data_IF_422285397653
#
_entry.id   IF_422285397653
#
_cell.length_a   1.000
_cell.length_b   1.000
_cell.length_c   1.000
_cell.angle_alpha   90.00
_cell.angle_beta   90.00
_cell.angle_gamma   90.00
#
_symmetry.space_group_name_H-M   'P 1'
#
loop_
_entity.id
_entity.type
_entity.pdbx_description
1 polymer ?
#
# COMPACT_ATOMS: atom_id res chain seq x y z
N UNK A 1 15.64 6.81 -2.21
CA UNK A 1 15.20 6.67 -1.25
C UNK A 1 16.10 6.65 -0.04
N UNK A 2 15.81 7.18 1.37
CA UNK A 2 16.68 7.41 2.44
C UNK A 2 16.85 5.63 2.70
N UNK A 3 16.03 4.63 3.06
CA UNK A 3 16.16 3.54 3.02
C UNK A 3 15.48 2.64 2.41
N UNK A 4 16.22 1.56 1.88
CA UNK A 4 15.49 0.74 0.60
C UNK A 4 15.58 -0.62 1.30
N UNK A 5 14.37 -1.90 1.27
CA UNK A 5 14.57 -2.74 1.77
C UNK A 5 13.73 -3.78 0.82
N UNK A 6 14.59 -4.70 0.75
CA UNK A 6 14.31 -5.96 -0.24
C UNK A 6 14.37 -6.87 -0.12
N UNK A 7 13.52 -7.98 -0.02
CA UNK A 7 13.54 -9.42 0.61
C UNK A 7 14.12 -9.53 1.57
N UNK A 8 14.21 -8.93 2.91
CA UNK A 8 14.49 -8.84 4.17
C UNK A 8 13.58 -8.99 4.92
N UNK A 9 13.88 -10.03 6.51
CA UNK A 9 12.77 -10.68 7.44
C UNK A 9 12.92 -9.47 8.29
N UNK A 10 11.80 -9.23 9.35
CA UNK A 10 11.92 -8.63 10.68
C UNK A 10 13.12 -6.93 10.63
N UNK A 11 12.28 -6.22 10.19
CA UNK A 11 13.16 -4.84 10.29
C UNK A 11 12.31 -4.06 11.42
N UNK A 12 13.26 -3.49 12.31
CA UNK A 12 12.96 -2.14 13.54
C UNK A 12 13.67 -0.83 13.08
N UNK A 13 13.11 0.49 12.72
CA UNK A 13 13.39 1.42 12.95
C UNK A 13 13.50 2.36 13.78
N UNK A 14 13.93 2.30 14.65
CA UNK A 14 14.10 3.37 16.14
C UNK A 14 14.63 4.33 16.08
N UNK A 15 13.65 5.65 16.19
CA UNK A 15 14.04 6.92 16.24
C UNK A 15 15.06 6.83 14.71
N UNK A 16 14.99 5.95 13.95
CA UNK A 16 15.34 6.11 12.43
C UNK A 16 15.08 7.86 12.38
N UNK A 17 16.10 9.04 11.49
CA UNK A 17 15.28 10.38 10.81
C UNK A 17 15.79 9.79 9.62
N UNK A 18 14.92 10.48 8.36
CA UNK A 18 15.58 11.30 7.42
C UNK A 18 14.84 12.93 7.21
N UNK A 19 16.00 13.99 8.00
CA UNK A 19 15.32 14.76 8.50
C UNK A 19 16.42 16.21 7.70
N UNK A 20 16.53 17.59 7.57
CA UNK A 20 17.14 18.02 7.37
C UNK A 20 18.23 18.53 8.93
N UNK A 21 19.70 18.80 8.57
CA UNK A 21 20.67 18.79 9.38
C UNK A 21 20.80 19.80 10.70
N UNK A 22 19.53 20.77 10.47
CA UNK A 22 19.12 21.35 11.26
C UNK A 22 18.18 23.05 11.14
N UNK A 23 18.25 24.30 12.12
CA UNK A 23 17.42 25.17 11.01
C UNK A 23 18.22 26.15 9.89
N UNK A 24 19.54 25.65 9.97
CA UNK A 24 20.51 26.84 9.04
C UNK A 24 20.89 25.68 7.67
N UNK A 25 20.16 24.91 7.71
CA UNK A 25 20.30 23.66 6.42
C UNK A 25 19.22 24.29 5.22
N UNK A 26 20.71 25.01 4.15
CA UNK A 26 19.76 25.45 3.10
C UNK A 26 18.90 24.88 2.26
N UNK A 27 18.92 23.14 2.34
CA UNK A 27 18.36 22.39 1.79
C UNK A 27 16.63 22.27 1.58
N UNK A 28 16.11 22.56 1.09
CA UNK A 28 14.71 22.50 0.70
C UNK A 28 13.59 21.37 0.94
N UNK A 29 14.59 20.32 0.83
CA UNK A 29 13.99 18.69 0.98
C UNK A 29 15.54 17.74 1.35
N UNK A 30 15.23 16.56 1.84
CA UNK A 30 15.88 15.58 2.10
C UNK A 30 15.88 14.70 1.58
N UNK A 31 15.83 13.76 1.30
CA UNK A 31 15.60 12.52 -0.06
C UNK A 31 14.88 12.75 -1.63
N UNK A 32 15.49 12.58 -2.70
CA UNK A 32 14.91 13.18 -3.93
C UNK A 32 13.50 12.18 -4.22
N UNK A 33 13.51 10.89 -3.03
CA UNK A 33 12.46 10.03 -3.19
C UNK A 33 12.22 9.93 -1.63
N UNK A 34 11.02 8.60 -1.53
CA UNK A 34 10.91 7.91 -0.07
C UNK A 34 11.71 7.98 1.18
N UNK A 35 11.53 8.33 1.94
CA UNK A 35 12.56 8.43 3.10
C UNK A 35 12.81 6.58 3.52
N UNK A 36 11.47 5.69 3.36
CA UNK A 36 11.89 4.38 4.02
C UNK A 36 10.58 3.82 2.49
N UNK A 37 11.59 2.46 2.24
CA UNK A 37 10.36 1.86 1.34
C UNK A 37 10.70 0.29 1.17
N UNK A 38 10.00 -0.47 1.58
CA UNK A 38 10.13 -2.23 1.75
C UNK A 38 8.99 -2.77 0.83
N UNK A 39 10.22 -3.20 -0.25
CA UNK A 39 9.43 -4.07 -1.09
C UNK A 39 9.63 -5.79 -1.28
N UNK A 40 8.83 -6.45 -1.04
CA UNK A 40 8.79 -8.11 -1.05
C UNK A 40 8.84 -8.19 0.94
N UNK A 41 9.16 -7.91 1.66
CA UNK A 41 9.27 -8.33 3.01
C UNK A 41 8.58 -8.83 3.65
N UNK A 42 9.10 -9.65 4.86
CA UNK A 42 8.56 -10.68 5.23
C UNK A 42 8.80 -10.44 6.97
N UNK A 43 7.76 -11.24 7.81
CA UNK A 43 7.82 -10.90 9.34
C UNK A 43 7.62 -9.71 9.42
N UNK A 44 7.92 -8.96 10.61
CA UNK A 44 7.33 -7.53 11.16
C UNK A 44 8.16 -6.55 10.80
N UNK A 45 8.02 -5.33 10.18
CA UNK A 45 8.45 -4.37 10.38
C UNK A 45 7.96 -3.11 11.12
N UNK A 46 9.18 -2.72 11.94
CA UNK A 46 8.45 -1.48 13.00
C UNK A 46 8.86 -0.19 12.53
N UNK A 47 8.62 0.71 12.72
CA UNK A 47 9.36 2.02 12.70
C UNK A 47 8.38 3.05 13.87
N UNK A 48 9.30 3.13 14.78
CA UNK A 48 8.79 4.04 15.74
C UNK A 48 9.73 5.43 16.26
N UNK A 49 8.76 6.12 16.75
CA UNK A 49 9.55 7.82 17.28
C UNK A 49 10.57 8.35 16.28
N UNK A 50 10.30 7.79 15.03
CA UNK A 50 10.91 8.45 14.34
C UNK A 50 10.72 10.10 13.79
N UNK A 51 11.18 10.48 12.76
CA UNK A 51 11.24 12.13 11.85
C UNK A 51 11.56 11.77 10.74
N UNK A 52 10.39 11.81 9.93
CA UNK A 52 10.38 11.91 8.49
C UNK A 52 10.05 13.17 7.90
N UNK A 53 11.03 14.17 7.27
CA UNK A 53 10.84 15.52 7.24
C UNK A 53 11.67 15.79 5.58
N UNK A 54 10.36 16.72 4.86
CA UNK A 54 10.92 17.18 4.16
C UNK A 54 11.98 16.32 2.07
N UNK A 55 11.10 14.86 2.48
CA UNK A 55 11.43 13.82 1.80
C UNK A 55 10.36 14.27 0.21
N UNK A 56 10.84 14.46 -1.07
CA UNK A 56 10.11 13.97 -2.33
C UNK A 56 9.03 13.47 -1.91
N UNK A 57 8.91 12.50 -1.86
CA UNK A 57 7.56 10.99 -1.96
C UNK A 57 7.20 10.77 -0.45
N UNK A 58 7.06 10.06 -0.06
CA UNK A 58 6.31 8.79 0.88
C UNK A 58 7.18 8.92 1.97
N UNK A 59 7.00 8.88 3.41
CA UNK A 59 7.55 8.54 4.32
C UNK A 59 8.43 6.72 4.59
N UNK A 60 7.07 6.48 4.50
CA UNK A 60 7.14 4.79 4.20
C UNK A 60 5.85 4.62 3.00
N UNK A 61 6.44 3.36 2.30
CA UNK A 61 5.77 2.44 1.40
C UNK A 61 6.02 0.76 2.09
N UNK A 62 5.03 0.33 1.70
CA UNK A 62 5.31 -1.28 2.09
C UNK A 62 4.61 -2.22 1.23
N UNK A 63 5.05 -3.05 0.58
CA UNK A 63 4.30 -3.46 -0.66
C UNK A 63 4.73 -4.93 -0.91
N UNK A 64 3.68 -5.59 -1.52
CA UNK A 64 4.60 -7.31 -2.38
C UNK A 64 5.00 -6.11 -4.08
N UNK A 65 5.09 -7.43 -4.95
CA UNK A 65 5.30 -7.39 -6.03
C UNK A 65 4.62 -8.17 -7.16
N UNK A 66 3.29 -7.68 -7.90
CA UNK A 66 3.08 -8.82 -8.52
C UNK A 66 3.75 -9.03 -9.84
N UNK A 67 3.29 -10.52 -10.08
CA UNK A 67 4.05 -11.18 -11.50
C UNK A 67 2.88 -11.50 -12.22
N UNK A 68 3.04 -10.63 -13.17
CA UNK A 68 1.53 -10.94 -14.52
C UNK A 68 1.87 -12.11 -15.43
N UNK A 69 1.21 -12.75 -15.17
CA UNK A 69 0.93 -14.15 -15.99
C UNK A 69 1.24 -13.54 -17.56
N UNK A 70 2.11 -14.22 -17.99
CA UNK A 70 2.32 -14.48 -19.42
C UNK A 70 2.42 -15.04 -20.38
N UNK A 71 2.54 -16.59 -19.71
CA UNK A 71 2.43 -17.62 -20.04
C UNK A 71 1.42 -19.18 -19.42
N UNK A 72 0.37 -19.76 -19.86
CA UNK A 72 0.41 -20.94 -18.88
C UNK A 72 1.07 -22.06 -19.62
N UNK A 73 2.00 -22.71 -19.26
CA UNK A 73 2.55 -23.89 -19.42
C UNK A 73 1.57 -24.87 -19.83
N UNK A 74 1.04 -25.18 -18.23
CA UNK A 74 0.38 -26.71 -17.92
C UNK A 74 -0.74 -26.22 -16.89
N UNK A 75 -1.36 -27.38 -16.37
CA UNK A 75 -2.49 -26.99 -15.09
C UNK A 75 -1.91 -26.37 -13.82
N UNK A 76 -0.45 -27.03 -13.97
CA UNK A 76 0.37 -26.67 -12.23
C UNK A 76 1.37 -25.44 -12.97
N UNK A 77 1.87 -25.06 -13.65
CA UNK A 77 2.47 -24.11 -14.62
C UNK A 77 2.48 -22.63 -15.29
N UNK A 78 3.29 -21.69 -14.67
CA UNK A 78 2.67 -20.48 -15.01
C UNK A 78 3.87 -19.94 -15.48
N UNK A 79 3.91 -18.96 -16.63
CA UNK A 79 5.44 -17.75 -16.73
C UNK A 79 5.01 -16.73 -16.10
N UNK A 80 5.30 -16.30 -14.63
CA UNK A 80 5.47 -15.01 -14.72
C UNK A 80 6.59 -14.11 -14.96
N UNK A 81 5.78 -12.45 -14.81
CA UNK A 81 6.92 -11.35 -15.76
C UNK A 81 6.89 -10.26 -14.27
N UNK A 82 7.81 -9.72 -14.24
CA UNK A 82 8.15 -8.23 -13.41
C UNK A 82 7.55 -7.54 -14.55
N UNK A 83 6.86 -6.52 -13.80
CA UNK A 83 6.12 -5.25 -15.44
C UNK A 83 7.03 -4.27 -15.17
N UNK A 84 6.77 -3.69 -13.77
CA UNK A 84 7.36 -2.26 -13.90
C UNK A 84 8.95 -1.85 -14.22
N UNK A 85 10.06 -1.26 -14.67
CA UNK A 85 11.07 -0.90 -15.23
C UNK A 85 11.78 -0.88 -13.50
N UNK A 86 11.01 -0.82 -12.44
CA UNK A 86 12.14 -0.76 -11.42
C UNK A 86 11.57 -1.23 -10.28
N UNK A 87 11.29 -2.73 -10.88
CA UNK A 87 10.64 -3.57 -9.90
C UNK A 87 11.61 -4.94 -10.08
N UNK A 88 12.07 -5.17 -10.80
CA UNK A 88 13.02 -6.58 -11.24
C UNK A 88 14.28 -6.69 -11.27
N UNK A 89 15.19 -7.78 -11.09
CA UNK A 89 16.02 -8.44 -11.10
C UNK A 89 16.41 -9.35 -9.63
N UNK A 90 15.31 -9.60 -9.19
CA UNK A 90 15.75 -10.41 -8.26
C UNK A 90 14.99 -11.09 -7.58
N UNK A 91 14.97 -12.09 -6.89
CA UNK A 91 13.94 -12.94 -6.41
C UNK A 91 12.99 -12.94 -6.41
N UNK A 92 11.47 -13.41 -6.26
CA UNK A 92 9.92 -13.31 -5.95
C UNK A 92 9.32 -13.88 -4.94
N UNK A 93 9.85 -15.59 -4.86
CA UNK A 93 9.15 -16.31 -3.92
C UNK A 93 10.29 -17.84 -3.69
N UNK A 94 10.19 -18.51 -2.88
CA UNK A 94 10.72 -19.43 -3.03
C UNK A 94 9.65 -20.74 -2.77
N UNK A 95 9.84 -22.60 -2.96
CA UNK A 95 9.38 -23.60 -2.93
C UNK A 95 8.66 -23.19 -1.43
N UNK A 96 7.82 -23.62 -1.16
CA UNK A 96 6.55 -23.43 0.05
C UNK A 96 6.02 -22.00 0.35
N UNK A 97 5.76 -21.07 -0.75
CA UNK A 97 4.80 -20.18 -0.10
C UNK A 97 4.22 -19.95 -0.46
N UNK A 98 3.13 -19.57 -0.03
CA UNK A 98 1.88 -19.45 -0.18
C UNK A 98 1.59 -17.81 -1.21
N UNK A 99 0.78 -18.22 -2.03
CA UNK A 99 0.22 -17.76 -3.47
C UNK A 99 -1.25 -17.49 -3.73
N UNK A 100 -1.51 -16.21 -4.18
CA UNK A 100 -2.65 -15.82 -4.72
C UNK A 100 -2.83 -15.24 -5.98
N UNK A 101 -3.86 -15.62 -6.97
CA UNK A 101 -4.03 -15.01 -8.27
C UNK A 101 -5.15 -13.57 -7.70
N UNK A 102 -4.52 -12.56 -8.97
CA UNK A 102 -6.00 -11.58 -8.89
C UNK A 102 -6.14 -11.04 -10.66
N UNK A 103 -7.54 -10.53 -10.87
CA UNK A 103 -7.82 -10.53 -12.22
C UNK A 103 -7.31 -8.73 -12.21
N UNK A 104 -6.51 -8.61 -13.16
CA UNK A 104 -5.58 -6.92 -12.92
C UNK A 104 -6.76 -6.19 -13.45
N UNK A 105 -7.76 -6.21 -14.44
CA UNK A 105 -9.33 -5.77 -14.70
C UNK A 105 -9.84 -5.04 -13.59
N UNK A 106 -10.35 -5.88 -12.60
CA UNK A 106 -11.33 -5.92 -11.67
C UNK A 106 -10.45 -6.10 -10.21
N UNK A 107 -9.07 -6.20 -9.98
CA UNK A 107 -8.38 -6.84 -8.48
C UNK A 107 -9.06 -7.58 -8.03
N UNK A 108 -10.09 -8.47 -8.56
CA UNK A 108 -10.86 -9.56 -8.18
C UNK A 108 -9.61 -10.79 -7.50
N UNK A 109 -9.93 -11.47 -6.55
CA UNK A 109 -8.86 -12.66 -6.65
C UNK A 109 -9.62 -14.06 -7.08
N UNK A 110 -8.85 -14.69 -8.38
CA UNK A 110 -9.20 -15.37 -8.94
C UNK A 110 -9.15 -17.12 -8.16
N UNK A 111 -10.05 -18.27 -8.06
CA UNK A 111 -9.51 -19.22 -8.00
C UNK A 111 -9.44 -19.41 -6.36
N UNK A 112 -8.48 -20.07 -5.83
CA UNK A 112 -8.02 -20.71 -4.35
C UNK A 112 -7.05 -20.27 -3.97
N UNK A 113 -6.09 -19.63 -2.73
CA UNK A 113 -5.35 -20.20 -2.85
C UNK A 113 -4.04 -21.02 -3.01
N UNK A 114 -2.51 -21.04 -3.31
CA UNK A 114 -1.80 -22.11 -3.57
C UNK A 114 -0.62 -21.84 -3.29
N UNK A 115 0.37 -23.42 -3.28
CA UNK A 115 1.37 -22.67 -3.18
C UNK A 115 2.76 -23.27 -4.42
N UNK A 116 3.96 -22.33 -4.06
CA UNK A 116 5.17 -22.57 -5.04
C UNK A 116 5.28 -24.29 -4.37
N UNK A 117 5.71 -24.84 -5.48
CA UNK A 117 6.73 -26.20 -5.52
C UNK A 117 8.09 -26.04 -6.15
N UNK A 118 8.50 -25.26 -7.06
CA UNK A 118 9.20 -24.82 -7.42
C UNK A 118 9.13 -23.70 -8.41
N UNK A 119 10.39 -22.91 -8.23
CA UNK A 119 10.81 -21.74 -9.04
C UNK A 119 11.60 -21.33 -9.70
N UNK A 120 12.19 -21.01 -10.80
CA UNK A 120 13.45 -21.03 -11.51
C UNK A 120 13.41 -19.44 -12.30
N UNK A 121 14.10 -19.06 -12.79
CA UNK A 121 14.06 -17.86 -13.95
C UNK A 121 13.50 -18.62 -15.41
N UNK A 122 13.04 -17.62 -16.10
CA UNK A 122 12.63 -18.21 -17.10
C UNK A 122 13.03 -17.45 -18.45
N UNK A 123 13.86 -16.37 -18.11
CA UNK A 123 14.63 -15.47 -19.29
C UNK A 123 16.38 -15.20 -18.87
N UNK A 124 16.45 -15.48 -17.94
CA UNK A 124 18.32 -15.58 -17.75
C UNK A 124 18.05 -17.21 -17.25
N UNK A 125 19.65 -17.30 -16.78
CA UNK A 125 20.33 -18.86 -16.57
C UNK A 125 20.13 -18.64 -14.91
N UNK A 126 20.60 -17.29 -13.86
CA UNK A 126 20.32 -16.59 -13.18
C UNK A 126 19.88 -16.05 -12.52
N UNK A 127 19.28 -15.74 -11.60
CA UNK A 127 18.13 -15.04 -10.56
C UNK A 127 18.83 -13.64 -11.11
N UNK A 128 19.68 -13.00 -10.38
CA UNK A 128 20.63 -11.64 -10.94
C UNK A 128 19.90 -11.25 -12.22
N UNK A 129 19.20 -10.07 -12.37
CA UNK A 129 18.79 -9.38 -13.35
C UNK A 129 17.39 -10.16 -14.12
N UNK A 130 17.02 -11.24 -13.76
CA UNK A 130 15.36 -12.07 -14.17
C UNK A 130 14.31 -10.87 -14.36
N UNK A 131 13.34 -10.86 -15.16
CA UNK A 131 12.34 -10.36 -15.24
C UNK A 131 11.03 -11.41 -15.23
N UNK A 132 11.33 -12.72 -16.18
CA UNK A 132 10.58 -14.26 -15.45
C UNK A 132 10.94 -14.78 -15.15
N UNK A 133 9.71 -15.33 -14.87
CA UNK A 133 9.97 -16.91 -13.25
C UNK A 133 8.85 -17.84 -14.08
N UNK A 134 9.53 -18.99 -14.23
CA UNK A 134 9.05 -20.48 -14.66
C UNK A 134 8.17 -20.78 -13.58
N UNK A 135 7.14 -20.70 -12.89
CA UNK A 135 6.66 -21.36 -11.61
C UNK A 135 5.95 -22.37 -11.18
N UNK A 136 5.78 -23.29 -10.93
CA UNK A 136 4.93 -24.49 -10.56
C UNK A 136 4.10 -24.69 -9.47
N UNK A 137 3.29 -24.64 -8.94
CA UNK A 137 2.07 -24.75 -8.23
C UNK A 137 1.52 -26.16 -7.57
N UNK A 138 1.76 -26.17 -6.26
CA UNK A 138 1.39 -27.60 -5.80
C UNK A 138 -0.45 -28.27 -6.40
N UNK A 139 -0.90 -27.26 -6.40
CA UNK A 139 -2.75 -27.52 -6.57
C UNK A 139 -2.97 -27.17 -8.16
N UNK A 140 -3.88 -27.69 -8.70
CA UNK A 140 -3.94 -27.38 -9.95
C UNK A 140 -4.41 -25.37 -10.01
N UNK A 141 -4.29 -25.07 -11.59
CA UNK A 141 -4.53 -23.41 -11.88
C UNK A 141 -6.10 -23.78 -12.10
N UNK A 142 -6.55 -22.56 -11.58
CA UNK A 142 -7.91 -22.22 -12.12
C UNK A 142 -8.05 -22.16 -13.91
N UNK A 143 -8.93 -22.70 -14.34
CA UNK A 143 -9.11 -23.17 -15.97
C UNK A 143 -8.96 -21.43 -16.49
N UNK A 144 -9.62 -20.45 -15.97
CA UNK A 144 -9.96 -18.92 -16.04
C UNK A 144 -8.34 -18.23 -16.28
N UNK A 145 -7.11 -18.79 -15.51
CA UNK A 145 -6.27 -18.16 -15.43
C UNK A 145 -5.29 -18.50 -16.43
N UNK A 146 -4.60 -17.43 -17.39
CA UNK A 146 -4.60 -17.39 -18.68
C UNK A 146 -3.56 -16.23 -19.05
N UNK A 147 -2.85 -16.43 -20.28
CA UNK A 147 -1.96 -15.31 -20.57
C UNK A 147 -2.90 -13.94 -20.98
N UNK A 148 -4.60 -14.49 -22.02
CA UNK A 148 -5.38 -14.07 -22.50
C UNK A 148 -5.96 -12.92 -22.03
N UNK A 149 -6.41 -13.07 -20.54
CA UNK A 149 -6.58 -11.79 -19.95
C UNK A 149 -5.41 -11.36 -19.10
N UNK A 150 -5.63 -10.19 -18.13
CA UNK A 150 -4.64 -9.71 -17.17
C UNK A 150 -4.34 -9.88 -15.73
N UNK A 151 -3.91 -11.25 -15.53
CA UNK A 151 -4.09 -12.11 -14.31
C UNK A 151 -2.30 -11.06 -13.52
N UNK A 152 -2.46 -11.00 -12.07
CA UNK A 152 -1.48 -10.60 -11.13
C UNK A 152 -1.45 -12.35 -10.32
N UNK A 153 0.02 -12.48 -10.11
CA UNK A 153 0.58 -13.44 -8.96
C UNK A 153 0.93 -12.55 -8.09
N UNK A 154 0.07 -13.22 -6.47
CA UNK A 154 0.62 -12.36 -5.69
C UNK A 154 1.22 -13.57 -4.38
N UNK A 155 2.69 -12.98 -4.33
CA UNK A 155 3.25 -13.72 -3.10
C UNK A 155 2.58 -13.23 -1.43
N UNK A 156 2.26 -13.92 -0.51
CA UNK A 156 1.18 -13.64 0.83
C UNK A 156 2.30 -14.26 1.50
N UNK A 157 3.48 -15.34 1.56
CA UNK A 157 4.37 -15.16 2.49
C UNK A 157 5.53 -13.98 2.47
N UNK A 158 5.53 -13.73 1.60
CA UNK A 158 6.27 -12.39 1.67
C UNK A 158 5.70 -10.81 1.67
N UNK A 159 5.09 -10.43 2.75
CA UNK A 159 4.40 -9.70 3.32
C UNK A 159 4.16 -9.36 4.50
N UNK A 160 4.53 -8.42 5.09
CA UNK A 160 4.82 -8.05 6.49
C UNK A 160 3.76 -7.57 7.53
N UNK A 161 3.83 -7.72 8.55
CA UNK A 161 2.99 -7.56 9.90
C UNK A 161 3.78 -5.62 10.12
N UNK A 162 3.20 -4.57 9.89
CA UNK A 162 3.63 -3.52 10.32
C UNK A 162 2.89 -2.33 11.58
N UNK A 163 4.26 -2.30 12.17
CA UNK A 163 3.64 -1.00 13.34
C UNK A 163 4.47 0.34 12.92
N UNK A 164 3.49 1.34 12.81
CA UNK A 164 4.32 2.76 12.46
C UNK A 164 3.20 3.73 13.31
N UNK A 165 4.54 4.00 14.66
CA UNK A 165 3.94 4.86 16.35
C UNK A 165 4.60 5.32 16.62
N UNK A 166 4.06 6.70 16.97
CA UNK A 166 4.83 8.16 17.35
C UNK A 166 5.70 8.57 16.98
N UNK A 167 5.62 8.65 15.17
CA UNK A 167 6.49 9.24 14.27
C UNK A 167 6.13 10.57 14.07
N UNK A 168 7.10 11.38 13.83
CA UNK A 168 6.42 12.61 13.01
C UNK A 168 6.73 12.38 11.47
N UNK A 169 5.82 13.04 10.83
CA UNK A 169 5.66 13.12 9.00
C UNK A 169 5.09 14.72 8.71
N UNK A 170 6.23 15.27 8.05
CA UNK A 170 5.92 16.57 7.60
C UNK A 170 6.60 17.06 6.73
N UNK A 171 5.80 18.15 5.89
CA UNK A 171 6.50 19.22 4.42
C UNK A 171 6.55 17.99 3.61
N UNK A 172 6.54 16.78 3.39
CA UNK A 172 6.78 15.93 2.29
C UNK A 172 6.05 16.00 1.34
N UNK A 173 6.84 15.58 0.33
CA UNK A 173 6.27 15.57 -1.48
C UNK A 173 5.02 14.45 -1.18
N UNK A 174 3.87 14.34 -1.83
CA UNK A 174 3.14 13.22 -1.94
C UNK A 174 2.04 12.49 -0.81
N UNK A 175 2.54 11.44 -0.16
CA UNK A 175 1.66 10.86 0.74
C UNK A 175 2.46 10.86 2.08
N UNK A 176 1.99 11.06 2.82
CA UNK A 176 2.61 10.62 4.51
C UNK A 176 2.85 9.15 4.54
N UNK A 177 2.04 7.64 4.17
CA UNK A 177 2.28 6.86 4.42
C UNK A 177 1.88 5.91 3.14
N UNK A 178 2.36 5.42 2.72
CA UNK A 178 1.45 3.58 1.74
C UNK A 178 1.56 2.67 1.99
N UNK A 179 0.71 1.81 2.06
CA UNK A 179 0.53 0.28 2.89
C UNK A 179 -0.02 -0.44 1.50
N UNK A 180 0.33 -1.39 1.21
CA UNK A 180 -0.19 -2.28 0.87
C UNK A 180 0.02 -4.03 1.27
N UNK A 181 -0.48 -4.36 2.44
CA UNK A 181 -0.31 -5.55 2.80
C UNK A 181 -1.35 -6.61 3.46
N UNK A 182 -1.68 -7.57 3.16
CA UNK A 182 -2.99 -8.50 3.76
C UNK A 182 -2.57 -8.63 5.22
N UNK A 183 -1.38 -8.50 5.62
CA UNK A 183 -1.36 -8.56 6.84
C UNK A 183 -1.67 -7.29 8.33
N UNK A 184 -1.55 -7.19 9.55
CA UNK A 184 -1.88 -6.09 10.18
C UNK A 184 -0.98 -5.22 10.04
N UNK A 185 -1.61 -3.88 9.98
CA UNK A 185 -1.15 -2.57 9.67
C UNK A 185 -1.51 -1.65 11.04
N UNK A 186 -0.75 -1.39 12.08
CA UNK A 186 -1.05 -0.50 12.96
C UNK A 186 -0.29 0.58 12.66
N UNK A 187 -1.30 1.93 12.37
CA UNK A 187 -0.53 3.53 12.96
C UNK A 187 -1.25 4.27 13.78
N UNK A 188 -0.17 4.38 15.10
CA UNK A 188 -0.75 4.91 15.88
C UNK A 188 -0.01 6.02 16.61
N UNK A 189 -0.64 6.86 16.91
CA UNK A 189 0.34 7.98 18.26
C UNK A 189 1.03 9.06 16.96
N UNK A 190 1.14 8.37 15.90
CA UNK A 190 1.60 9.81 15.17
C UNK A 190 1.18 10.68 14.72
N UNK A 191 2.05 11.86 14.50
CA UNK A 191 1.58 13.38 13.90
C UNK A 191 2.33 13.69 12.39
N UNK A 192 0.57 14.04 11.42
CA UNK A 192 0.78 14.03 10.18
C UNK A 192 0.83 15.76 10.47
N UNK A 193 1.95 16.18 10.16
CA UNK A 193 1.73 17.74 10.27
C UNK A 193 2.32 18.30 8.75
N UNK A 194 1.29 18.81 7.60
CA UNK A 194 1.24 19.32 6.00
C UNK A 194 1.96 18.23 5.61
N UNK A 195 1.56 17.29 5.22
CA UNK A 195 1.63 16.50 4.50
C UNK A 195 1.03 16.69 2.89
N UNK A 196 1.76 17.03 1.67
CA UNK A 196 1.18 17.64 0.36
C UNK A 196 -0.28 17.14 0.03
N UNK A 197 0.07 15.59 0.18
CA UNK A 197 -1.27 14.94 -0.44
C UNK A 197 -1.51 13.87 0.80
N UNK A 198 -2.49 12.62 0.95
CA UNK A 198 -2.97 12.24 2.15
C UNK A 198 -1.91 11.49 2.86
N UNK A 199 -2.23 11.98 3.84
CA UNK A 199 -1.33 11.43 5.12
C UNK A 199 -0.99 10.24 5.36
N UNK A 200 -2.27 9.04 5.13
CA UNK A 200 -2.23 7.73 4.96
C UNK A 200 -2.64 7.33 3.90
N UNK A 201 -1.93 6.38 2.51
CA UNK A 201 -2.89 6.01 1.60
C UNK A 201 -2.70 4.55 1.60
N UNK A 202 -4.05 3.75 1.65
CA UNK A 202 -4.16 2.45 1.50
C UNK A 202 -4.37 1.82 -0.20
N UNK A 203 -3.49 1.54 -1.00
CA UNK A 203 -3.38 0.94 -2.09
C UNK A 203 -3.22 -0.33 -2.58
N UNK A 204 -3.18 -0.55 -3.95
CA UNK A 204 -2.51 -1.44 -4.42
C UNK A 204 -3.04 -1.78 -5.94
N UNK A 205 -2.26 -2.02 -7.17
CA UNK A 205 -2.59 -1.99 -8.85
C UNK A 205 -1.60 -3.74 -8.98
N UNK A 206 -2.51 -3.56 -10.09
CA UNK A 206 -2.00 -5.04 -10.92
C UNK A 206 -2.15 -4.37 -12.52
N UNK A 207 -1.85 -2.93 -12.40
CA UNK A 207 -2.04 -2.66 -13.88
C UNK A 207 -0.80 -1.17 -14.34
N UNK A 208 -0.58 -0.57 -13.92
CA UNK A 208 0.29 0.46 -13.62
C UNK A 208 2.36 0.07 -12.58
N UNK A 209 1.78 -0.01 -11.23
CA UNK A 209 3.25 -0.03 -10.59
C UNK A 209 2.90 -1.50 -9.85
N UNK A 210 2.45 -2.21 -9.95
CA UNK A 210 2.62 -4.11 -9.90
C UNK A 210 2.98 -4.26 -8.50
N UNK A 211 2.14 -2.97 -7.36
CA UNK A 211 2.45 -2.82 -5.68
C UNK A 211 1.13 -4.18 -5.36
N UNK A 212 1.93 -4.55 -4.84
CA UNK A 212 0.58 -5.80 -4.27
C UNK A 212 0.18 -5.96 -2.38
N UNK A 213 -0.79 -6.54 -2.12
CA UNK A 213 -1.22 -6.40 -0.40
C UNK A 213 -2.45 -5.72 -0.51
N UNK A 214 -3.54 -6.43 -0.88
CA UNK A 214 -4.76 -5.87 -0.21
C UNK A 214 -5.04 -5.89 0.97
N UNK A 215 -5.06 -4.76 1.84
CA UNK A 215 -5.34 -4.16 3.38
C UNK A 215 -6.13 -4.97 3.68
N UNK A 216 -6.28 -6.10 4.74
CA UNK A 216 -7.34 -6.92 5.08
C UNK A 216 -7.43 -6.57 6.58
N UNK A 217 -6.30 -6.00 7.77
CA UNK A 217 -6.55 -5.65 9.10
C UNK A 217 -6.02 -4.46 9.44
N UNK A 218 -6.47 -3.62 9.48
CA UNK A 218 -5.55 -2.12 9.43
C UNK A 218 -6.13 -1.23 10.53
N UNK A 219 -5.76 -0.86 11.78
CA UNK A 219 -5.65 0.03 12.28
C UNK A 219 -5.19 1.32 13.12
N UNK A 220 -5.85 2.41 12.07
CA UNK A 220 -5.16 4.08 12.35
C UNK A 220 -6.10 4.25 13.10
N UNK A 221 -5.20 4.51 14.45
CA UNK A 221 -5.77 5.47 15.77
C UNK A 221 -4.97 6.09 16.53
N UNK A 222 -5.39 7.02 17.38
CA UNK A 222 -4.36 8.14 18.00
C UNK A 222 -3.82 9.31 17.32
N UNK A 223 -3.91 8.62 16.03
CA UNK A 223 -3.10 10.06 14.73
C UNK A 223 -3.56 11.90 15.04
N UNK A 224 -2.39 12.83 14.93
CA UNK A 224 -2.63 14.07 14.55
C UNK A 224 -2.53 14.39 13.47
N UNK A 225 -3.88 14.52 12.79
CA UNK A 225 -3.52 15.11 11.52
C UNK A 225 -3.35 16.92 11.10
N UNK A 226 -2.87 17.37 10.98
CA UNK A 226 -2.16 19.20 11.02
C UNK A 226 -2.27 19.43 9.83
N UNK A 227 -3.73 20.07 8.91
CA UNK A 227 -3.66 20.43 7.63
C UNK A 227 -2.70 19.12 6.15
N UNK A 228 -3.66 18.18 6.45
CA UNK A 228 -2.88 17.41 5.66
C UNK A 228 -3.74 17.73 4.24
N UNK A 229 -2.92 17.49 2.96
CA UNK A 229 -3.83 17.42 1.92
C UNK A 229 -3.39 18.91 1.36
N UNK A 230 -2.18 19.45 1.61
CA UNK A 230 -2.36 20.86 1.25
C UNK A 230 -1.70 20.60 -0.68
N UNK A 231 -2.12 19.90 -1.10
CA UNK A 231 -1.73 20.20 -2.71
C UNK A 231 -2.36 18.94 -3.31
N UNK A 232 -2.31 18.92 -4.50
CA UNK A 232 -3.34 17.71 -5.30
C UNK A 232 -2.07 16.32 -5.83
N UNK A 233 -2.29 15.21 -5.20
CA UNK A 233 -1.63 14.20 -5.92
C UNK A 233 -2.41 12.87 -6.47
N UNK A 234 -1.84 12.18 -6.89
CA UNK A 234 -2.31 10.67 -7.51
C UNK A 234 -2.64 9.98 -6.44
N UNK A 235 -4.12 9.20 -6.01
CA UNK A 235 -4.39 8.61 -5.43
C UNK A 235 -4.82 9.26 -4.22
N UNK A 236 -4.43 10.80 -3.88
CA UNK A 236 -4.36 10.88 -2.79
C UNK A 236 -6.35 12.35 -2.65
N UNK A 237 -7.65 11.38 -2.33
CA UNK A 237 -8.77 12.21 -2.87
C UNK A 237 -8.95 12.67 -1.16
N UNK A 238 -8.60 12.29 -0.17
CA UNK A 238 -8.42 12.58 1.08
C UNK A 238 -7.32 12.57 2.22
N UNK A 239 -7.74 13.09 3.35
CA UNK A 239 -6.41 12.96 4.55
C UNK A 239 -6.47 11.36 4.55
N UNK A 240 -7.19 11.14 4.46
CA UNK A 240 -7.26 9.48 4.43
C UNK A 240 -7.84 8.78 3.19
N UNK A 241 -6.92 7.92 2.32
CA UNK A 241 -7.41 7.72 1.36
C UNK A 241 -7.15 6.43 0.87
N UNK A 242 -8.21 5.18 1.07
CA UNK A 242 -8.16 4.37 0.47
C UNK A 242 -8.10 3.71 -0.89
N UNK A 243 -7.97 3.78 -1.65
CA UNK A 243 -7.58 3.87 -3.40
C UNK A 243 -7.10 2.42 -3.73
N UNK A 244 -7.45 2.06 -4.28
CA UNK A 244 -6.91 0.97 -4.83
C UNK A 244 -7.31 1.43 -6.70
N UNK A 245 -6.64 1.30 -7.45
CA UNK A 245 -6.88 1.32 -8.88
C UNK A 245 -7.34 -0.11 -9.25
N UNK A 246 -8.23 0.01 -10.08
CA UNK A 246 -9.41 -0.81 -10.27
C UNK A 246 -10.04 -0.13 -11.60
N UNK A 247 -9.28 -0.32 -12.81
CA UNK A 247 -9.85 -0.19 -14.46
C UNK A 247 -11.02 -0.51 -14.57
N UNK A 248 -11.72 -1.76 -13.86
CA UNK A 248 -13.28 -2.17 -14.30
C UNK A 248 -14.32 -2.20 -12.69
N UNK A 249 -14.25 -0.73 -12.04
CA UNK A 249 -15.32 -1.04 -10.69
C UNK A 249 -16.32 -1.68 -10.88
N UNK A 250 -16.95 -1.34 -12.10
CA UNK A 250 -18.47 -1.60 -12.29
C UNK A 250 -18.42 -3.51 -12.46
N UNK A 251 -17.67 -3.65 -13.07
CA UNK A 251 -17.67 -5.00 -13.68
C UNK A 251 -16.90 -6.14 -12.38
N UNK A 252 -16.22 -5.43 -11.03
CA UNK A 252 -15.92 -5.80 -9.63
C UNK A 252 -16.89 -6.91 -9.42
N UNK A 253 -16.47 -7.91 -8.57
CA UNK A 253 -17.47 -9.04 -8.20
C UNK A 253 -17.17 -8.46 -6.52
N UNK A 254 -16.30 -8.28 -6.24
CA UNK A 254 -15.60 -8.25 -4.48
C UNK A 254 -15.13 -6.65 -4.07
N UNK A 255 -14.63 -6.59 -3.47
CA UNK A 255 -14.25 -5.68 -2.45
C UNK A 255 -12.39 -5.97 -2.02
N UNK A 256 -11.44 -5.28 -3.09
CA UNK A 256 -10.30 -5.72 -2.91
C UNK A 256 -9.86 -5.52 -1.26
N UNK A 257 -10.13 -4.22 -0.95
CA UNK A 257 -9.68 -4.36 0.75
C UNK A 257 -10.83 -4.58 1.30
N UNK A 258 -10.18 -5.05 2.94
CA UNK A 258 -11.00 -5.54 3.81
C UNK A 258 -11.50 -6.96 3.59
N UNK A 259 -13.15 -7.49 3.98
CA UNK A 259 -13.73 -8.70 3.94
C UNK A 259 -14.07 -9.37 5.22
N UNK A 260 -14.18 -8.38 6.38
CA UNK A 260 -14.95 -8.66 7.34
C UNK A 260 -14.75 -7.45 7.99
N UNK A 261 -16.44 -7.24 8.83
CA UNK A 261 -16.18 -5.99 9.67
C UNK A 261 -15.43 -5.69 10.58
N UNK A 262 -14.91 -4.22 10.42
CA UNK A 262 -14.02 -3.94 11.20
C UNK A 262 -12.07 -4.30 10.56
N UNK A 263 -12.21 -4.45 9.29
CA UNK A 263 -11.25 -4.96 8.68
C UNK A 263 -10.30 -3.84 8.52
N UNK A 264 -10.71 -2.53 8.84
CA UNK A 264 -10.21 -1.17 8.84
C UNK A 264 -10.96 -0.33 9.43
N UNK A 265 -10.21 -0.36 11.01
CA UNK A 265 -10.87 0.53 12.10
C UNK A 265 -9.64 1.71 11.99
N UNK A 266 -10.77 2.99 11.95
CA UNK A 266 -10.13 4.31 12.01
C UNK A 266 -10.95 4.61 13.21
N UNK A 267 -10.12 4.99 14.50
CA UNK A 267 -10.69 5.53 15.58
C UNK A 267 -9.78 6.41 16.65
N UNK A 268 -10.35 7.25 17.41
CA UNK A 268 -9.43 8.05 17.79
C UNK A 268 -8.44 9.41 17.67
N UNK A 269 -8.68 9.61 16.36
CA UNK A 269 -7.75 10.63 15.70
C UNK A 269 -8.43 11.70 16.21
N UNK A 270 -7.05 12.85 15.93
CA UNK A 270 -7.62 13.94 16.04
C UNK A 270 -7.33 14.92 14.08
N UNK A 271 -8.11 15.09 13.94
CA UNK A 271 -7.78 15.95 12.66
C UNK A 271 -8.26 17.78 12.90
N UNK A 272 -7.28 18.55 12.44
CA UNK A 272 -6.84 19.67 12.00
C UNK A 272 -7.05 20.22 10.90
N UNK A 273 -8.18 20.42 10.23
CA UNK A 273 -8.04 20.59 8.50
C UNK A 273 -8.76 22.10 8.11
N UNK A 274 -7.99 22.46 7.22
CA UNK A 274 -8.67 23.75 6.31
C UNK A 274 -9.76 23.19 5.68
N UNK A 275 -9.58 21.89 5.10
CA UNK A 275 -10.56 21.57 3.66
C UNK A 275 -11.31 20.53 4.09
N UNK A 276 -12.41 19.61 3.42
CA UNK A 276 -13.54 19.00 3.82
C UNK A 276 -13.24 17.46 3.60
N UNK A 277 -12.03 17.07 2.80
CA UNK A 277 -12.17 15.74 2.63
C UNK A 277 -11.37 15.21 4.03
N UNK A 278 -12.16 14.50 4.53
CA UNK A 278 -11.13 13.20 5.48
C UNK A 278 -11.25 11.86 5.44
N UNK A 279 -12.12 11.40 4.83
CA UNK A 279 -12.12 10.03 4.39
C UNK A 279 -12.73 9.72 2.68
N UNK A 280 -11.53 9.10 2.22
CA UNK A 280 -12.22 8.60 0.69
C UNK A 280 -11.88 7.25 1.05
N UNK A 281 -13.00 6.16 0.48
CA UNK A 281 -12.86 4.87 0.23
C UNK A 281 -13.32 4.02 -0.94
N UNK A 282 -12.96 3.70 -1.74
CA UNK A 282 -13.28 2.91 -2.64
C UNK A 282 -13.08 1.22 -2.58
N UNK A 283 -13.69 0.51 -3.13
CA UNK A 283 -13.81 -0.86 -3.08
C UNK A 283 -13.43 -1.67 -1.53
N UNK A 284 -14.18 -1.51 -0.58
CA UNK A 284 -13.75 -1.41 0.62
C UNK A 284 -15.07 -2.40 1.65
N UNK A 285 -14.52 -3.47 2.22
CA UNK A 285 -15.79 -4.19 3.13
C UNK A 285 -15.06 -4.42 4.51
N UNK A 286 -15.75 -3.80 5.10
CA UNK A 286 -15.69 -3.62 6.70
C UNK A 286 -15.01 -2.34 7.43
N UNK A 287 -15.51 -1.36 7.14
CA UNK A 287 -14.60 -0.13 7.18
C UNK A 287 -15.38 0.78 8.55
N UNK A 288 -14.63 0.62 9.63
CA UNK A 288 -14.99 1.57 10.97
C UNK A 288 -14.49 2.74 11.01
N UNK A 289 -15.33 4.14 11.06
CA UNK A 289 -14.59 5.25 11.44
C UNK A 289 -15.39 5.41 12.62
N UNK A 290 -14.34 5.73 13.79
CA UNK A 290 -15.61 6.17 14.87
C UNK A 290 -14.92 7.16 16.12
N UNK A 291 -15.36 7.58 16.93
CA UNK A 291 -14.72 8.56 18.09
C UNK A 291 -13.11 9.40 17.74
N UNK A 292 -13.62 10.12 15.98
CA UNK A 292 -12.36 10.98 16.00
C UNK A 292 -13.25 12.19 16.21
N UNK A 293 -12.27 13.65 16.21
CA UNK A 293 -12.43 14.38 16.56
C UNK A 293 -12.03 15.75 14.94
N UNK A 294 -13.08 16.20 14.18
CA UNK A 294 -12.63 16.63 13.26
C UNK A 294 -13.37 18.19 13.69
N UNK A 295 -11.93 18.83 13.30
CA UNK A 295 -11.99 20.81 13.80
C UNK A 295 -11.65 20.78 12.41
N UNK A 296 -12.25 22.04 12.15
CA UNK A 296 -12.22 23.14 10.92
C UNK A 296 -11.59 24.49 11.49
N UNK A 297 -10.48 24.30 10.09
CA UNK A 297 -9.76 25.85 10.62
C UNK A 297 -9.95 26.43 8.66
N UNK A 298 -9.25 27.58 9.40
CA UNK A 298 -9.23 28.69 7.87
C UNK A 298 -7.69 29.02 7.79
N UNK A 299 -7.04 28.16 8.00
CA UNK A 299 -5.23 28.46 7.75
C UNK A 299 -4.62 28.18 6.40
N UNK A 300 -5.03 27.91 5.75
CA UNK A 300 -5.09 27.73 3.78
C UNK A 300 -6.45 27.77 3.54
N UNK A 301 -7.07 28.63 2.01
CA UNK A 301 -7.93 28.04 1.11
C UNK A 301 -8.29 26.99 0.43
N UNK A 302 -9.84 26.52 1.09
CA UNK A 302 -10.25 24.76 0.79
C UNK A 302 -10.09 25.27 -1.00
N UNK A 303 -9.49 23.81 -1.82
CA UNK A 303 -9.19 24.23 -3.22
C UNK A 303 -9.52 22.84 -3.31
N UNK A 304 -9.99 21.71 -2.29
CA UNK A 304 -9.89 20.24 -3.25
C UNK A 304 -11.09 19.84 -4.28
N UNK A 305 -11.02 19.10 -4.68
CA UNK A 305 -11.90 18.64 -5.94
C UNK A 305 -13.18 17.96 -5.32
N UNK A 306 -12.33 17.09 -4.38
CA UNK A 306 -13.64 16.24 -3.58
C UNK A 306 -13.73 17.59 -2.67
N UNK A 307 -15.34 17.74 -2.03
CA UNK A 307 -15.90 18.72 -1.55
C UNK A 307 -17.01 17.78 -0.23
N UNK A 308 -16.62 16.19 -0.23
CA UNK A 308 -17.02 15.81 0.89
C UNK A 308 -16.36 15.27 2.10
N UNK A 309 -16.92 15.23 3.52
CA UNK A 309 -16.15 14.76 4.42
C UNK A 309 -15.55 13.24 3.90
N UNK A 310 -16.57 12.73 3.82
CA UNK A 310 -16.41 11.48 3.83
C UNK A 310 -16.94 10.74 2.09
N UNK A 311 -16.17 10.49 1.12
CA UNK A 311 -16.69 9.90 -0.47
C UNK A 311 -16.19 8.40 -0.06
N UNK A 312 -17.45 7.62 -0.48
CA UNK A 312 -17.51 6.66 -0.54
C UNK A 312 -17.87 5.55 -1.99
N UNK A 313 -17.00 5.11 -2.13
CA UNK A 313 -17.25 4.54 -4.08
C UNK A 313 -17.14 2.91 -3.83
N UNK A 314 -18.16 1.85 -4.16
CA UNK A 314 -18.22 0.57 -4.05
C UNK A 314 -17.82 0.15 -2.73
N UNK A 315 -18.71 0.05 -2.04
CA UNK A 315 -18.02 -0.10 -0.04
C UNK A 315 -19.26 -1.18 0.62
N UNK A 316 -18.86 -1.64 1.50
CA UNK A 316 -20.15 -3.00 2.16
C UNK A 316 -19.60 -2.65 3.70
N UNK A 317 -20.64 -2.77 4.34
CA UNK A 317 -20.85 -3.13 5.91
C UNK A 317 -19.55 -1.97 6.55
N UNK A 318 -19.92 -0.43 6.17
CA UNK A 318 -19.16 0.28 6.49
C UNK A 318 -20.16 1.16 7.87
N UNK A 319 -19.38 1.80 9.05
CA UNK A 319 -19.63 2.72 9.85
C UNK A 319 -19.45 3.78 10.31
N UNK A 320 -19.43 5.05 10.19
CA UNK A 320 -19.08 6.55 10.35
C UNK A 320 -19.79 6.72 11.77
N UNK A 321 -19.69 6.73 12.25
CA UNK A 321 -19.90 7.33 13.74
C UNK A 321 -19.00 8.86 13.91
N UNK A 322 -19.51 9.93 14.00
CA UNK A 322 -19.01 11.11 14.58
C UNK A 322 -19.41 11.64 15.73
#
# INVERSE_FOLDING_TARGET
MGLLAQLCENITLQSFGVCLKGTDDPRYFTTQADATHFSGCKGKIVSCNGLYEGMMDDAINIHGTYLKVTKRIDDHTLIGRYMHNQSWGFEWGEPGDSIQFVRSKTMDIQGRPNSITAISPADRSETAGVREFKITFRDPIDPQISEQEGYGIENLTWTPEVEFKGNIIRNNRARGTLFSTPQKVVVEDNLFDHTSGAAILLCGDCNGWYETGACRNVVIRKNRFVNALTNQFQFTNAVISIYPEIPDLDGQQRYFHGGKEGSILIEENEFDTFDAPILYAKSVDGLIFRHNVIKKNNEYKPFHWNQSRFLLEKVNRVKIVE
#
